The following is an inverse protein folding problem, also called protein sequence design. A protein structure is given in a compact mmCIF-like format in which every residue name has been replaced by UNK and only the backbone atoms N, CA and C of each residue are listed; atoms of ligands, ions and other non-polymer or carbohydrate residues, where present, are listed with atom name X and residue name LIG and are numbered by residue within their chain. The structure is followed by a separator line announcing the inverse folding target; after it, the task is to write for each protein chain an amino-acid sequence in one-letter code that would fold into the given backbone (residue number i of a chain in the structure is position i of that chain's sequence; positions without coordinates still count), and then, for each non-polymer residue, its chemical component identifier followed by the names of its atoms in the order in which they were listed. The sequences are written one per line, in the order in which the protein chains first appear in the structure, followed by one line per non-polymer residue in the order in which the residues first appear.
data_IF_024155224582
#
_entry.id   IF_024155224582
#
_cell.length_a   1.000
_cell.length_b   1.000
_cell.length_c   1.000
_cell.angle_alpha   90.00
_cell.angle_beta   90.00
_cell.angle_gamma   90.00
#
_symmetry.space_group_name_H-M   'P 1'
#
loop_
_entity.id
_entity.type
_entity.pdbx_description
1 polymer ?
#
# COMPACT_ATOMS: atom_id res chain seq x y z
N UNK A 1 23.96 17.67 -9.74
CA UNK A 1 22.63 18.14 -9.63
C UNK A 1 22.05 16.81 -8.63
N UNK A 2 22.27 16.09 -8.31
CA UNK A 2 22.19 14.73 -7.13
C UNK A 2 22.61 15.33 -5.72
N UNK A 3 23.88 15.78 -5.52
CA UNK A 3 24.45 16.43 -4.64
C UNK A 3 23.94 17.65 -3.64
N UNK A 4 23.64 18.43 -4.30
CA UNK A 4 22.57 19.86 -4.43
C UNK A 4 21.35 19.39 -3.78
N UNK A 5 20.28 18.37 -4.62
CA UNK A 5 19.41 17.58 -4.00
C UNK A 5 19.64 16.93 -2.45
N UNK A 6 20.47 16.25 -2.15
CA UNK A 6 20.42 15.33 -0.87
C UNK A 6 21.05 16.39 0.13
N UNK A 7 21.80 17.31 -0.25
CA UNK A 7 22.02 17.95 0.68
C UNK A 7 21.32 18.73 0.79
N UNK A 8 20.28 19.71 0.28
CA UNK A 8 19.24 20.57 0.67
C UNK A 8 18.02 20.05 1.43
N UNK A 9 17.80 18.46 1.01
CA UNK A 9 16.74 17.55 1.28
C UNK A 9 16.93 16.87 2.87
N UNK A 10 18.06 17.13 2.96
CA UNK A 10 18.72 16.95 4.75
C UNK A 10 18.26 18.01 5.08
N UNK A 11 18.34 18.81 5.17
CA UNK A 11 18.34 20.48 6.13
C UNK A 11 16.42 20.71 5.89
N UNK A 12 15.94 20.24 4.61
CA UNK A 12 14.18 19.86 4.63
C UNK A 12 13.72 19.12 5.20
N UNK A 13 13.94 18.19 5.70
CA UNK A 13 13.18 17.04 6.23
C UNK A 13 13.57 17.03 7.73
N UNK A 14 14.80 17.95 8.40
CA UNK A 14 15.27 18.35 9.73
C UNK A 14 14.11 19.92 9.80
N UNK A 15 13.57 20.94 9.52
CA UNK A 15 13.11 22.01 9.34
C UNK A 15 12.19 21.24 8.62
N UNK A 16 10.62 20.70 8.32
CA UNK A 16 10.10 20.28 8.07
C UNK A 16 8.99 20.77 7.11
N UNK A 17 10.23 20.81 6.22
CA UNK A 17 9.99 21.12 4.93
C UNK A 17 9.85 23.12 4.63
N UNK A 18 10.22 23.43 5.37
CA UNK A 18 10.34 25.07 5.66
C UNK A 18 11.87 25.48 4.90
N UNK A 19 11.62 26.16 3.53
CA UNK A 19 12.61 26.35 2.72
C UNK A 19 13.45 27.41 3.58
N UNK A 20 12.87 28.41 4.35
CA UNK A 20 13.75 29.34 4.89
C UNK A 20 14.64 29.03 6.29
N UNK A 21 13.94 28.49 6.92
CA UNK A 21 14.24 27.71 8.06
C UNK A 21 15.48 26.62 7.49
N UNK A 22 15.54 25.92 6.82
CA UNK A 22 16.48 25.06 6.06
C UNK A 22 17.63 25.55 5.87
N UNK A 23 17.16 26.49 4.95
CA UNK A 23 18.47 27.58 4.76
C UNK A 23 19.62 28.55 5.53
N UNK A 24 18.72 28.70 6.72
CA UNK A 24 19.26 29.54 7.80
C UNK A 24 19.94 28.82 8.64
N UNK A 25 19.65 27.38 8.93
CA UNK A 25 20.44 26.14 9.24
C UNK A 25 21.42 25.28 8.94
N UNK A 26 21.51 25.71 7.46
CA UNK A 26 22.63 25.36 6.40
C UNK A 26 23.42 26.51 6.38
N UNK A 27 23.37 27.27 6.06
CA UNK A 27 24.04 28.73 6.44
C UNK A 27 24.87 28.73 7.73
N UNK A 28 24.07 28.63 9.23
CA UNK A 28 24.50 28.49 10.27
C UNK A 28 25.55 27.56 10.81
N UNK A 29 25.45 26.24 10.74
CA UNK A 29 26.30 24.94 10.62
C UNK A 29 27.50 25.65 9.47
N UNK A 30 27.46 25.82 8.41
CA UNK A 30 28.65 25.99 7.96
C UNK A 30 29.63 27.53 8.07
N UNK A 31 28.88 28.45 8.84
CA UNK A 31 29.46 29.45 9.80
C UNK A 31 30.40 28.73 10.87
N UNK A 32 29.52 27.81 11.59
CA UNK A 32 29.78 27.59 12.97
C UNK A 32 30.34 26.34 12.45
N UNK A 33 31.11 25.81 11.36
CA UNK A 33 32.34 24.95 11.60
C UNK A 33 33.35 25.76 10.82
N UNK A 34 32.90 26.77 10.22
CA UNK A 34 34.19 27.51 9.23
C UNK A 34 34.25 26.71 8.61
N UNK A 35 33.54 26.38 7.31
CA UNK A 35 33.56 25.61 6.34
C UNK A 35 33.07 26.33 4.78
N UNK A 36 33.30 26.19 4.35
CA UNK A 36 32.56 27.29 3.04
C UNK A 36 31.12 26.72 2.69
N UNK A 37 29.92 27.10 1.77
CA UNK A 37 29.20 27.05 1.85
C UNK A 37 29.21 26.38 0.28
N UNK A 38 28.43 25.21 -0.05
CA UNK A 38 29.02 24.63 -1.53
C UNK A 38 28.63 25.43 -2.70
N UNK A 39 29.00 25.90 -3.32
CA UNK A 39 29.61 26.72 -4.79
C UNK A 39 27.70 26.46 -5.42
N UNK A 40 27.29 24.79 -5.52
CA UNK A 40 26.57 24.74 -6.15
C UNK A 40 24.87 25.01 -5.05
N UNK A 41 25.15 25.64 -4.23
CA UNK A 41 23.69 25.76 -3.57
C UNK A 41 23.54 27.33 -3.99
N UNK A 42 22.83 27.93 -4.48
CA UNK A 42 22.61 29.22 -4.86
C UNK A 42 22.21 30.76 -3.39
N UNK A 43 21.19 29.98 -2.63
CA UNK A 43 21.11 30.33 -2.11
C UNK A 43 19.12 29.63 -1.72
N UNK A 44 18.49 30.54 -0.86
CA UNK A 44 17.26 29.91 -0.52
C UNK A 44 16.23 29.48 -2.11
N UNK A 45 16.46 30.11 -3.35
CA UNK A 45 15.78 29.62 -4.28
C UNK A 45 15.75 27.95 -4.48
N UNK A 46 16.96 27.57 -4.11
CA UNK A 46 17.45 25.98 -4.57
C UNK A 46 16.21 25.04 -3.76
N UNK A 47 16.34 25.72 -2.12
CA UNK A 47 15.44 25.49 -0.84
C UNK A 47 14.12 25.53 -1.11
N UNK A 48 13.52 26.49 -1.90
CA UNK A 48 12.16 26.70 -2.19
C UNK A 48 11.70 25.37 -3.52
N UNK A 49 12.79 25.25 -4.30
CA UNK A 49 12.35 24.65 -5.07
C UNK A 49 12.21 23.38 -4.99
N UNK A 50 13.51 22.65 -4.41
CA UNK A 50 13.72 20.75 -3.47
C UNK A 50 12.18 20.94 -2.89
N UNK A 51 12.05 21.82 -1.80
CA UNK A 51 11.00 21.52 -0.57
C UNK A 51 9.69 21.29 -1.31
N UNK A 52 9.36 21.98 -2.90
CA UNK A 52 8.11 21.69 -3.52
C UNK A 52 8.46 20.14 -4.03
N UNK A 53 9.38 19.89 -4.77
CA UNK A 53 9.52 18.44 -5.31
C UNK A 53 9.54 17.51 -4.12
N UNK A 54 9.96 18.01 -2.99
CA UNK A 54 9.64 16.81 -1.77
C UNK A 54 8.79 16.45 -1.11
N UNK A 55 7.93 17.49 -1.09
CA UNK A 55 6.54 17.68 -0.43
C UNK A 55 5.43 16.05 -1.52
N UNK A 56 5.77 16.30 -2.56
CA UNK A 56 5.18 16.01 -3.82
C UNK A 56 5.49 14.68 -4.17
N UNK A 57 6.71 14.10 -3.50
CA UNK A 57 7.50 12.89 -3.34
C UNK A 57 6.93 12.42 -2.42
N UNK A 58 6.73 12.91 -0.79
CA UNK A 58 6.33 11.95 0.31
C UNK A 58 5.08 11.83 0.22
N UNK A 59 4.15 13.12 -0.49
CA UNK A 59 2.86 12.67 -0.51
C UNK A 59 2.24 11.59 -1.51
N UNK A 60 2.72 11.69 -2.77
CA UNK A 60 2.66 10.07 -3.25
C UNK A 60 3.21 9.03 -2.65
N UNK A 61 4.55 9.10 -1.82
CA UNK A 61 4.81 8.29 -0.83
C UNK A 61 3.81 7.46 0.10
N UNK A 62 3.25 8.74 0.66
CA UNK A 62 2.33 8.46 1.57
C UNK A 62 0.74 7.57 1.14
N UNK A 63 0.43 8.19 0.10
CA UNK A 63 -0.75 8.05 -0.98
C UNK A 63 -0.59 6.33 -1.27
N UNK A 64 0.48 5.84 -1.90
CA UNK A 64 1.39 4.77 -2.10
C UNK A 64 1.10 3.73 -0.74
N UNK A 65 2.20 4.18 0.46
CA UNK A 65 1.87 3.07 1.38
C UNK A 65 0.18 3.09 2.15
N UNK A 66 -0.68 3.76 2.16
CA UNK A 66 -1.66 4.18 2.79
C UNK A 66 -2.72 2.83 1.82
N UNK A 67 -2.47 3.03 0.28
CA UNK A 67 -3.23 1.89 -0.24
C UNK A 67 -2.73 0.89 -0.23
N UNK A 68 -1.38 0.55 0.09
CA UNK A 68 -0.59 -0.86 0.26
C UNK A 68 -0.98 -1.66 1.49
N UNK A 69 -1.50 -0.55 2.52
CA UNK A 69 -2.05 -0.86 3.93
C UNK A 69 -3.57 -1.64 3.55
N UNK A 70 -4.38 -0.63 2.90
CA UNK A 70 -5.69 -1.19 2.58
C UNK A 70 -5.68 -2.38 1.96
N UNK A 71 -4.85 -2.63 0.50
CA UNK A 71 -4.92 -3.90 0.28
C UNK A 71 -4.56 -4.82 0.86
N UNK A 72 -3.59 -4.54 2.18
CA UNK A 72 -2.94 -5.66 2.70
C UNK A 72 -3.92 -6.22 3.42
N UNK A 73 -5.02 -5.04 3.97
CA UNK A 73 -6.19 -5.19 5.42
C UNK A 73 -7.42 -6.25 4.24
N UNK A 74 -7.80 -5.75 2.99
CA UNK A 74 -8.85 -6.54 3.02
C UNK A 74 -8.51 -8.10 2.00
N UNK A 75 -7.27 -7.96 2.07
CA UNK A 75 -6.22 -9.43 1.69
C UNK A 75 -7.06 -10.21 2.56
N UNK A 76 -6.56 -9.76 4.06
CA UNK A 76 -6.22 -10.46 5.46
C UNK A 76 -8.15 -11.17 5.64
N UNK A 77 -8.51 -9.86 4.95
CA UNK A 77 -10.25 -9.90 5.46
C UNK A 77 -11.11 -10.99 4.71
N UNK A 78 -10.58 -11.21 3.07
CA UNK A 78 -10.75 -12.43 2.42
C UNK A 78 -10.46 -13.41 2.70
N UNK A 79 -9.33 -13.64 3.14
CA UNK A 79 -8.30 -14.97 3.78
C UNK A 79 -9.41 -15.65 4.95
N UNK A 80 -9.81 -14.60 5.94
CA UNK A 80 -10.16 -14.72 6.93
C UNK A 80 -11.51 -15.33 6.90
N UNK A 81 -12.08 -14.89 5.79
CA UNK A 81 -13.71 -14.96 5.13
C UNK A 81 -13.56 -16.56 4.96
N UNK A 82 -13.19 -16.71 3.48
CA UNK A 82 -12.28 -18.14 3.25
C UNK A 82 -12.28 -19.06 4.41
N UNK A 83 -11.61 -18.77 5.16
CA UNK A 83 -11.39 -19.79 6.41
C UNK A 83 -12.41 -20.32 7.29
N UNK A 84 -13.00 -18.80 7.94
CA UNK A 84 -14.45 -19.22 8.93
C UNK A 84 -15.89 -19.60 7.71
N UNK A 85 -15.42 -19.56 6.35
CA UNK A 85 -16.91 -20.07 5.83
C UNK A 85 -17.19 -21.91 6.72
N UNK A 86 -18.58 -21.94 6.77
CA UNK A 86 -18.70 -22.81 7.66
C UNK A 86 -19.04 -23.99 6.07
N UNK A 87 -19.82 -25.00 6.50
CA UNK A 87 -20.02 -25.94 5.34
C UNK A 87 -20.61 -25.53 4.32
N UNK A 88 -22.33 -25.15 5.43
CA UNK A 88 -23.53 -24.55 4.62
C UNK A 88 -23.41 -23.35 4.18
N UNK A 89 -22.33 -22.85 4.25
CA UNK A 89 -22.29 -21.07 3.82
C UNK A 89 -21.49 -21.55 2.41
N UNK A 90 -20.41 -22.10 2.45
CA UNK A 90 -19.72 -22.43 0.37
C UNK A 90 -20.65 -23.54 -0.22
N UNK A 91 -21.37 -24.05 0.66
CA UNK A 91 -22.49 -24.69 -0.37
C UNK A 91 -23.73 -24.00 -0.99
N UNK A 92 -23.77 -23.00 -0.16
CA UNK A 92 -24.97 -21.72 -0.79
C UNK A 92 -24.03 -20.95 -1.74
N UNK A 93 -23.18 -20.81 -1.50
CA UNK A 93 -22.16 -19.59 -2.06
C UNK A 93 -22.05 -20.41 -3.97
N UNK A 94 -21.52 -21.88 -3.51
CA UNK A 94 -21.33 -22.69 -4.91
C UNK A 94 -22.87 -22.73 -5.74
N UNK A 95 -23.80 -23.25 -4.98
CA UNK A 95 -24.99 -23.31 -5.62
C UNK A 95 -25.24 -22.19 -6.51
N UNK A 96 -25.23 -20.75 -5.50
CA UNK A 96 -25.54 -19.21 -5.94
C UNK A 96 -24.77 -18.75 -7.36
N UNK A 97 -23.04 -19.11 -7.25
CA UNK A 97 -21.97 -18.97 -8.40
C UNK A 97 -21.38 -19.68 -9.57
N UNK A 98 -22.05 -20.99 -8.84
CA UNK A 98 -21.53 -22.02 -10.00
C UNK A 98 -21.89 -21.50 -11.64
N UNK A 99 -23.09 -21.36 -11.92
CA UNK A 99 -23.18 -21.25 -13.48
C UNK A 99 -23.58 -19.79 -14.13
N UNK A 100 -22.54 -18.86 -12.98
CA UNK A 100 -23.26 -17.53 -13.44
C UNK A 100 -21.63 -16.64 -13.66
N UNK A 101 -20.74 -17.26 -12.60
CA UNK A 101 -19.32 -16.83 -13.11
C UNK A 101 -18.45 -17.83 -14.20
N UNK A 102 -17.16 -17.14 -14.39
CA UNK A 102 -16.06 -18.05 -15.16
C UNK A 102 -15.94 -19.32 -15.02
N UNK A 103 -15.67 -20.35 -16.07
CA UNK A 103 -15.19 -21.60 -15.72
C UNK A 103 -14.04 -21.50 -15.10
N UNK A 104 -12.93 -20.65 -14.89
CA UNK A 104 -12.05 -20.84 -14.21
C UNK A 104 -12.25 -20.48 -12.43
N UNK A 105 -13.18 -19.22 -12.08
CA UNK A 105 -13.66 -18.90 -11.38
C UNK A 105 -14.65 -20.44 -10.85
N UNK A 106 -15.23 -20.76 -11.43
CA UNK A 106 -16.05 -22.36 -11.16
C UNK A 106 -14.90 -22.96 -10.22
N UNK A 107 -13.81 -23.61 -10.93
CA UNK A 107 -12.99 -24.63 -10.24
C UNK A 107 -12.47 -23.74 -9.40
N UNK A 108 -12.53 -22.57 -8.78
CA UNK A 108 -11.81 -22.10 -7.48
C UNK A 108 -12.88 -22.55 -6.43
N UNK A 109 -14.14 -22.03 -6.88
CA UNK A 109 -15.34 -22.37 -6.09
C UNK A 109 -15.26 -23.61 -5.95
N UNK A 110 -15.22 -24.42 -6.40
CA UNK A 110 -14.89 -25.89 -6.27
C UNK A 110 -14.13 -26.15 -5.74
N UNK A 111 -12.91 -26.28 -5.65
CA UNK A 111 -11.35 -26.49 -4.92
C UNK A 111 -12.54 -25.89 -3.21
N UNK A 112 -12.12 -24.71 -3.33
CA UNK A 112 -12.58 -24.25 -1.82
C UNK A 112 -14.07 -25.03 -0.88
N UNK A 113 -14.79 -25.33 -1.84
CA UNK A 113 -16.38 -26.02 -1.71
C UNK A 113 -15.64 -27.80 -1.36
N UNK A 114 -14.47 -28.58 -1.90
CA UNK A 114 -14.09 -29.88 -1.61
C UNK A 114 -13.08 -29.54 -0.31
N UNK A 115 -12.36 -28.93 -0.48
CA UNK A 115 -11.43 -28.45 0.75
C UNK A 115 -12.09 -28.29 2.21
N UNK A 116 -13.50 -27.96 2.28
CA UNK A 116 -14.26 -27.80 3.09
C UNK A 116 -15.10 -28.86 3.63
N UNK A 117 -15.35 -29.43 2.52
CA UNK A 117 -15.99 -30.76 2.62
C UNK A 117 -15.18 -31.85 2.86
N UNK A 118 -14.11 -32.27 2.50
CA UNK A 118 -13.16 -32.99 3.04
C UNK A 118 -12.96 -32.52 4.55
N UNK A 119 -12.10 -33.49 5.55
CA UNK A 119 -11.79 -32.75 6.62
C UNK A 119 -10.50 -32.55 6.50
N UNK A 120 -10.29 -31.70 5.94
CA UNK A 120 -9.24 -31.08 5.44
C UNK A 120 -9.09 -29.41 6.23
N UNK A 121 -8.12 -29.33 7.26
CA UNK A 121 -7.79 -28.07 7.84
C UNK A 121 -7.34 -27.36 7.04
N UNK A 122 -8.21 -26.40 6.26
CA UNK A 122 -7.47 -25.94 5.35
C UNK A 122 -6.58 -24.01 6.21
N UNK A 123 -5.29 -23.83 5.55
CA UNK A 123 -4.77 -23.14 6.28
C UNK A 123 -4.51 -21.68 5.50
N UNK A 124 -4.14 -20.91 5.56
CA UNK A 124 -3.53 -19.30 4.99
C UNK A 124 -2.95 -19.62 3.55
N UNK A 125 -1.75 -20.55 3.94
CA UNK A 125 -0.84 -21.02 2.63
C UNK A 125 -1.96 -21.63 1.56
N UNK A 126 -2.86 -22.25 1.22
CA UNK A 126 -3.89 -23.01 0.63
C UNK A 126 -4.63 -21.98 -0.01
N UNK A 127 -4.17 -20.59 0.39
CA UNK A 127 -5.59 -19.96 -0.12
C UNK A 127 -4.64 -18.71 -1.72
N UNK A 128 -4.46 -19.19 -2.39
CA UNK A 128 -3.80 -18.15 -3.40
C UNK A 128 -4.75 -17.04 -3.72
N UNK A 129 -3.84 -16.09 -4.97
CA UNK A 129 -4.56 -14.95 -5.38
C UNK A 129 -5.50 -14.88 -6.04
N UNK A 130 -5.65 -16.09 -6.64
CA UNK A 130 -7.02 -16.39 -7.59
C UNK A 130 -8.05 -16.55 -6.70
N UNK A 131 -8.50 -17.37 -5.59
CA UNK A 131 -9.22 -17.60 -4.88
C UNK A 131 -9.40 -16.16 -4.13
N UNK A 132 -8.75 -15.42 -4.12
CA UNK A 132 -8.98 -13.69 -2.78
C UNK A 132 -9.65 -13.19 -3.81
N UNK A 133 -9.32 -13.43 -5.39
CA UNK A 133 -9.86 -12.22 -6.73
C UNK A 133 -11.63 -12.71 -6.22
N UNK A 134 -11.45 -13.89 -6.28
CA UNK A 134 -12.97 -14.68 -6.82
C UNK A 134 -14.14 -14.18 -5.35
N UNK A 135 -13.41 -14.30 -4.02
CA UNK A 135 -13.89 -14.34 -3.00
C UNK A 135 -13.75 -12.92 -2.66
N UNK A 136 -12.99 -11.97 -3.02
CA UNK A 136 -13.57 -10.61 -3.13
C UNK A 136 -14.91 -9.87 -3.34
N UNK A 137 -15.11 -10.84 -4.91
CA UNK A 137 -16.11 -10.15 -6.11
C UNK A 137 -17.38 -10.45 -5.07
N UNK A 138 -17.33 -11.77 -4.23
CA UNK A 138 -18.78 -12.44 -3.76
C UNK A 138 -18.79 -12.05 -2.38
N UNK A 139 -17.81 -11.79 -1.79
CA UNK A 139 -17.59 -10.77 -0.57
C UNK A 139 -18.62 -9.59 -0.90
N UNK A 140 -18.18 -8.52 -1.40
CA UNK A 140 -18.68 -7.28 -2.19
C UNK A 140 -20.05 -7.31 -2.22
N UNK A 141 -20.26 -8.34 -3.24
CA UNK A 141 -21.63 -8.33 -3.37
C UNK A 141 -22.76 -8.91 -2.26
N UNK A 142 -21.95 -10.11 -1.46
CA UNK A 142 -23.03 -10.45 0.29
C UNK A 142 -23.29 -8.46 0.77
N UNK A 143 -22.58 -7.97 0.85
CA UNK A 143 -22.48 -6.53 1.74
C UNK A 143 -23.17 -5.85 1.28
N UNK A 144 -23.73 -5.64 -0.29
CA UNK A 144 -24.44 -4.84 -0.76
C UNK A 144 -25.57 -5.44 -1.26
N UNK A 145 -26.66 -5.90 -1.12
CA UNK A 145 -27.59 -6.69 -1.57
C UNK A 145 -28.45 -5.53 -2.10
N UNK A 146 -28.32 -5.33 -3.45
CA UNK A 146 -29.47 -4.56 -4.26
C UNK A 146 -30.71 -5.20 -4.12
#
# INVERSE_FOLDING_TARGET
MELMKNDVTFYLLENKLDPHRAHEAMIKEYLESGQPIPYYIKGVKDFIKISQQLAIELDRKEQMAKRDREKAEQKETIINYILNLSKDEIKDIYKKYKDVVSYSDKLVLHDVYVMKYTDYEMSKKDIDQHMINVFTRIYKEQLQPV
#
